data_IF_764156565618
#
_entry.id   IF_764156565618
#
_cell.length_a   1.000
_cell.length_b   1.000
_cell.length_c   1.000
_cell.angle_alpha   90.00
_cell.angle_beta   90.00
_cell.angle_gamma   90.00
#
_symmetry.space_group_name_H-M   'P 1'
#
loop_
_entity.id
_entity.type
_entity.pdbx_description
1 polymer ?
#
# COMPACT_ATOMS: atom_id res chain seq x y z
N UNK A 1 3.02 -5.84 -14.36
CA UNK A 1 3.54 -4.83 -14.55
C UNK A 1 4.61 -5.18 -14.24
N UNK A 2 5.78 -5.52 -14.92
CA UNK A 2 7.21 -5.88 -14.64
C UNK A 2 8.39 -4.92 -14.97
N UNK A 3 8.30 -4.14 -13.48
CA UNK A 3 8.61 -2.45 -13.42
C UNK A 3 10.12 -2.94 -13.35
N UNK A 4 10.64 -4.14 -13.87
CA UNK A 4 12.47 -4.72 -13.25
C UNK A 4 12.66 -5.08 -14.50
N UNK A 5 13.80 -5.62 -15.09
CA UNK A 5 14.63 -6.53 -15.78
C UNK A 5 15.05 -7.14 -14.74
N UNK A 6 14.36 -8.91 -15.57
CA UNK A 6 15.31 -9.87 -15.03
C UNK A 6 16.82 -9.73 -14.55
N UNK A 7 17.23 -9.89 -13.60
CA UNK A 7 18.58 -9.72 -12.77
C UNK A 7 18.94 -9.11 -12.08
N UNK A 8 18.50 -8.04 -11.56
CA UNK A 8 17.99 -6.59 -10.52
C UNK A 8 17.75 -6.97 -9.36
N UNK A 9 17.52 -8.26 -9.33
CA UNK A 9 16.95 -8.78 -8.21
C UNK A 9 17.23 -8.34 -6.56
N UNK A 10 18.04 -7.34 -6.40
CA UNK A 10 18.72 -7.27 -4.80
C UNK A 10 18.51 -5.55 -4.55
N UNK A 11 17.08 -5.43 -4.63
CA UNK A 11 16.84 -3.88 -3.81
C UNK A 11 17.14 -4.24 -2.22
N UNK A 12 17.84 -3.16 -2.02
CA UNK A 12 17.87 -2.90 -0.23
C UNK A 12 16.81 -2.94 0.49
N UNK A 13 15.77 -2.32 0.07
CA UNK A 13 14.62 -2.38 0.71
C UNK A 13 14.09 -3.61 0.85
N UNK A 14 14.21 -4.70 0.11
CA UNK A 14 14.07 -6.38 0.54
C UNK A 14 15.08 -7.04 1.12
N UNK A 15 15.84 -6.35 1.39
CA UNK A 15 17.24 -7.09 2.17
C UNK A 15 16.77 -7.94 3.72
N UNK A 16 15.90 -7.03 4.26
CA UNK A 16 15.44 -7.44 5.71
C UNK A 16 14.05 -8.17 5.95
N UNK A 17 13.46 -8.09 4.60
CA UNK A 17 11.75 -8.97 5.14
C UNK A 17 12.39 -10.51 5.34
N UNK A 18 13.34 -11.02 4.63
CA UNK A 18 13.51 -12.30 5.04
C UNK A 18 13.49 -12.81 6.43
N UNK A 19 14.18 -11.27 7.50
CA UNK A 19 14.49 -11.38 8.94
C UNK A 19 13.00 -11.41 9.70
N UNK A 20 12.10 -11.17 9.35
CA UNK A 20 10.95 -10.97 10.10
C UNK A 20 10.51 -12.00 9.66
N UNK A 21 10.10 -13.10 8.47
CA UNK A 21 9.74 -13.98 8.01
C UNK A 21 10.36 -15.01 8.98
N UNK A 22 11.92 -15.24 9.28
CA UNK A 22 12.87 -15.86 9.94
C UNK A 22 11.90 -15.59 11.55
N UNK A 23 11.96 -14.39 11.86
CA UNK A 23 11.48 -14.42 13.61
C UNK A 23 10.17 -14.69 13.51
N UNK A 24 9.17 -14.15 12.85
CA UNK A 24 7.57 -14.63 12.84
C UNK A 24 7.45 -15.90 12.89
N UNK A 25 8.16 -16.90 12.16
CA UNK A 25 8.01 -18.62 12.09
C UNK A 25 7.96 -18.82 13.63
N UNK A 26 8.85 -18.41 14.34
CA UNK A 26 9.34 -18.93 15.93
C UNK A 26 8.56 -18.13 16.64
N UNK A 27 7.86 -17.07 16.51
CA UNK A 27 6.63 -16.37 17.65
C UNK A 27 5.97 -17.18 17.72
N UNK A 28 4.99 -16.82 18.71
CA UNK A 28 3.63 -17.42 18.87
C UNK A 28 3.09 -15.57 18.70
N UNK A 29 1.59 -15.31 17.87
CA UNK A 29 1.23 -14.06 17.25
C UNK A 29 -0.23 -14.47 17.39
N UNK A 30 -0.64 -13.48 18.73
CA UNK A 30 -2.04 -13.51 19.37
C UNK A 30 -2.54 -12.67 18.30
N UNK A 31 -1.79 -11.48 18.51
CA UNK A 31 -2.33 -9.94 18.23
C UNK A 31 -1.80 -8.90 17.08
N UNK A 32 -2.09 -8.21 16.80
CA UNK A 32 -1.56 -7.11 16.05
C UNK A 32 -0.04 -6.58 16.41
N UNK A 33 -0.15 -5.93 17.83
CA UNK A 33 1.21 -5.45 18.77
C UNK A 33 2.40 -6.66 18.64
N UNK A 34 1.68 -8.24 18.62
CA UNK A 34 2.71 -8.95 18.49
C UNK A 34 3.18 -9.08 17.00
N UNK A 35 2.79 -8.81 16.10
CA UNK A 35 3.61 -8.88 14.77
C UNK A 35 4.24 -7.60 14.43
N UNK A 36 3.85 -6.13 15.30
CA UNK A 36 4.54 -4.90 15.39
C UNK A 36 5.86 -5.27 15.69
N UNK A 37 6.00 -5.94 17.32
CA UNK A 37 7.23 -6.62 18.04
C UNK A 37 7.78 -7.32 17.28
N UNK A 38 7.15 -8.28 16.41
CA UNK A 38 8.07 -9.42 15.70
C UNK A 38 8.91 -8.42 14.57
N UNK A 39 8.03 -7.64 14.06
CA UNK A 39 8.60 -6.63 13.00
C UNK A 39 10.16 -5.95 14.05
N UNK A 40 9.45 -5.05 14.69
CA UNK A 40 10.73 -3.87 14.98
C UNK A 40 11.89 -4.74 15.65
N UNK A 41 11.69 -5.94 16.44
CA UNK A 41 12.72 -6.73 16.34
C UNK A 41 13.47 -7.95 15.97
N UNK A 42 13.12 -8.12 14.37
CA UNK A 42 13.70 -8.66 13.55
C UNK A 42 14.73 -8.05 13.58
N UNK A 43 15.36 -7.07 13.52
CA UNK A 43 17.11 -6.66 13.89
C UNK A 43 17.48 -5.93 14.28
N UNK A 44 18.87 -6.13 14.92
CA UNK A 44 19.44 -5.36 15.95
C UNK A 44 19.73 -3.95 15.75
N UNK A 45 20.01 -3.66 14.39
CA UNK A 45 20.14 -2.29 13.91
C UNK A 45 18.62 -1.23 13.58
N UNK A 46 17.69 -1.95 13.91
CA UNK A 46 15.94 -1.31 13.66
C UNK A 46 16.39 -0.86 12.28
N UNK A 47 16.49 -1.86 11.22
CA UNK A 47 16.30 -1.54 9.89
C UNK A 47 14.78 -2.18 9.31
N UNK A 48 14.30 -2.47 9.81
CA UNK A 48 12.84 -3.17 9.91
C UNK A 48 12.05 -2.14 11.05
N UNK A 49 10.95 -1.04 11.06
CA UNK A 49 10.53 -0.37 12.05
C UNK A 49 8.53 -0.95 11.04
N UNK A 50 7.73 -1.12 12.83
CA UNK A 50 6.58 -1.30 12.04
C UNK A 50 5.94 0.27 12.40
N UNK A 51 4.82 0.24 11.53
CA UNK A 51 3.93 1.66 11.27
C UNK A 51 2.59 1.15 11.45
N UNK A 52 2.20 1.41 12.85
CA UNK A 52 0.68 1.54 13.43
C UNK A 52 -0.39 2.61 12.69
N UNK A 53 -1.58 2.53 12.51
CA UNK A 53 -2.60 3.22 12.22
C UNK A 53 -3.54 2.90 13.50
N UNK A 54 -2.91 4.44 14.65
CA UNK A 54 -3.58 4.68 15.86
C UNK A 54 -4.38 5.34 15.62
N UNK A 55 -6.04 5.11 15.17
CA UNK A 55 -7.16 6.03 15.28
C UNK A 55 -6.45 6.95 14.30
N UNK A 56 -6.35 7.58 13.45
CA UNK A 56 -5.99 8.48 13.23
C UNK A 56 -4.48 9.29 12.65
N UNK A 57 -3.63 8.53 14.07
CA UNK A 57 -2.58 8.96 13.75
C UNK A 57 -1.47 7.83 13.35
N UNK A 58 -0.65 8.31 12.76
CA UNK A 58 0.34 7.06 11.93
C UNK A 58 0.28 7.22 10.20
N UNK A 59 0.80 5.95 9.94
CA UNK A 59 0.55 5.84 8.06
C UNK A 59 -0.88 5.93 7.76
N UNK A 60 -0.94 6.82 6.92
CA UNK A 60 -2.22 7.39 6.07
C UNK A 60 -2.44 6.85 4.63
N UNK A 61 -3.43 5.89 4.19
CA UNK A 61 -3.68 5.20 3.27
C UNK A 61 -4.16 6.65 2.00
N UNK A 62 -3.67 7.17 1.22
CA UNK A 62 -4.22 8.53 0.83
C UNK A 62 -5.22 7.37 -1.05
N UNK A 63 -6.18 8.07 -1.26
CA UNK A 63 -7.00 7.74 -2.04
C UNK A 63 -6.04 8.07 -3.81
N UNK A 64 -5.58 7.52 -4.12
CA UNK A 64 -4.93 7.99 -4.98
C UNK A 64 -5.64 7.44 -6.35
N UNK A 65 -6.00 6.49 -6.30
CA UNK A 65 -6.96 5.85 -7.41
C UNK A 65 -8.04 6.93 -8.16
N UNK A 66 -9.20 8.23 -6.59
CA UNK A 66 -9.51 8.91 -7.04
C UNK A 66 -8.84 10.13 -7.53
N UNK A 67 -7.85 10.32 -6.99
CA UNK A 67 -6.71 11.49 -7.10
C UNK A 67 -6.46 11.72 -8.49
N UNK A 68 -5.88 10.53 -8.94
CA UNK A 68 -5.18 10.52 -10.61
C UNK A 68 -6.56 10.21 -11.27
N UNK A 69 -7.72 9.95 -11.17
CA UNK A 69 -8.99 9.54 -12.26
C UNK A 69 -9.48 10.38 -13.10
N UNK A 70 -8.84 11.53 -12.85
CA UNK A 70 -9.07 12.91 -13.75
C UNK A 70 -7.99 13.28 -14.64
N UNK A 71 -6.45 11.97 -14.87
CA UNK A 71 -5.47 12.40 -16.01
C UNK A 71 -6.47 11.20 -16.99
N UNK A 72 -5.72 11.55 -18.65
CA UNK A 72 -6.13 10.57 -19.25
C UNK A 72 -5.02 9.72 -19.60
N UNK A 73 -5.32 8.20 -19.66
CA UNK A 73 -3.84 7.49 -19.78
C UNK A 73 -3.69 7.65 -21.17
N UNK A 74 -2.24 7.13 -21.32
CA UNK A 74 -1.68 7.42 -22.41
C UNK A 74 -1.97 5.89 -23.05
N UNK A 75 -2.25 5.97 -24.71
CA UNK A 75 -2.59 4.36 -25.05
C UNK A 75 -1.22 3.72 -25.14
N UNK A 76 -1.02 2.65 -24.91
CA UNK A 76 0.01 1.84 -25.25
C UNK A 76 1.48 2.52 -24.71
N UNK A 77 1.12 3.13 -23.37
CA UNK A 77 2.31 3.46 -22.77
C UNK A 77 3.53 2.63 -22.50
N UNK A 78 3.78 1.47 -22.77
CA UNK A 78 4.62 0.47 -22.67
C UNK A 78 4.99 0.26 -24.22
N UNK A 79 4.64 0.62 -25.22
CA UNK A 79 5.17 0.85 -26.51
C UNK A 79 6.17 1.52 -26.58
N UNK A 80 6.42 3.05 -26.03
CA UNK A 80 7.14 3.66 -26.18
C UNK A 80 8.29 4.26 -25.37
N UNK A 81 9.09 4.48 -25.65
CA UNK A 81 10.85 4.38 -25.18
C UNK A 81 11.01 5.78 -24.50
N UNK A 82 10.65 6.91 -25.45
CA UNK A 82 10.69 8.22 -25.04
C UNK A 82 9.93 9.21 -24.60
N UNK A 83 10.09 9.70 -23.57
CA UNK A 83 8.98 10.60 -23.18
C UNK A 83 9.61 12.14 -23.06
N UNK A 84 9.37 13.09 -23.29
CA UNK A 84 9.50 14.44 -22.77
C UNK A 84 8.68 15.08 -22.33
N UNK A 85 8.60 16.12 -21.46
CA UNK A 85 7.91 17.07 -20.87
C UNK A 85 8.40 18.00 -20.69
N UNK A 86 7.68 19.37 -21.11
CA UNK A 86 7.97 20.72 -21.35
C UNK A 86 7.23 21.93 -20.51
N UNK A 87 7.47 23.17 -20.30
CA UNK A 87 6.22 23.58 -19.12
C UNK A 87 5.48 24.60 -20.25
N UNK A 88 6.14 24.57 -21.46
CA UNK A 88 5.28 25.37 -22.62
C UNK A 88 3.86 25.17 -22.76
N UNK A 89 3.83 23.85 -23.23
CA UNK A 89 2.57 22.46 -23.11
C UNK A 89 2.69 21.52 -21.69
N UNK A 90 1.97 22.31 -20.66
CA UNK A 90 1.56 21.96 -19.14
C UNK A 90 0.39 20.56 -19.43
N UNK A 91 0.64 19.43 -19.41
CA UNK A 91 -0.74 18.84 -19.19
C UNK A 91 -0.19 17.83 -20.37
N UNK A 92 0.75 17.95 -21.36
CA UNK A 92 0.66 17.38 -22.63
C UNK A 92 1.69 16.34 -22.42
N UNK A 93 2.33 14.99 -23.25
CA UNK A 93 3.15 14.59 -22.27
C UNK A 93 3.50 14.18 -24.09
N UNK A 94 4.63 14.64 -24.81
CA UNK A 94 5.31 13.91 -25.92
C UNK A 94 6.19 13.05 -26.48
N UNK A 95 5.81 11.72 -26.94
CA UNK A 95 6.65 10.65 -26.93
C UNK A 95 6.54 9.45 -28.18
N UNK A 96 7.54 8.96 -28.36
CA UNK A 96 7.77 7.92 -29.54
C UNK A 96 8.68 6.57 -29.17
N UNK A 97 8.22 5.38 -30.20
CA UNK A 97 8.90 4.61 -29.94
C UNK A 97 10.05 4.31 -30.28
N UNK A 98 10.44 4.71 -31.39
CA UNK A 98 12.03 4.40 -31.53
C UNK A 98 13.08 6.14 -31.44
N UNK A 99 14.36 6.45 -31.99
CA UNK A 99 15.22 7.59 -32.02
C UNK A 99 14.49 8.29 -33.60
N UNK A 100 14.50 7.43 -34.37
CA UNK A 100 14.40 7.90 -35.63
C UNK A 100 12.96 8.75 -35.79
N UNK A 101 11.86 8.04 -35.18
CA UNK A 101 10.50 8.48 -35.02
C UNK A 101 10.68 10.16 -34.72
N UNK A 102 9.49 10.88 -35.26
CA UNK A 102 9.18 11.89 -34.59
C UNK A 102 7.89 11.62 -33.62
N UNK A 103 7.99 12.57 -32.83
CA UNK A 103 6.96 12.64 -31.87
C UNK A 103 5.86 12.47 -31.95
N UNK A 104 5.03 12.09 -30.75
CA UNK A 104 3.65 12.37 -31.27
C UNK A 104 3.01 12.79 -29.80
N UNK A 105 2.08 13.67 -29.54
CA UNK A 105 1.76 14.42 -28.44
C UNK A 105 0.17 13.54 -28.27
N UNK A 106 0.16 13.44 -26.57
CA UNK A 106 -1.06 13.53 -26.20
C UNK A 106 -1.89 14.20 -24.81
N UNK A 107 -2.66 15.04 -24.78
CA UNK A 107 -2.95 15.53 -23.96
C UNK A 107 -3.69 15.04 -22.05
N UNK A 108 -2.87 14.19 -21.47
CA UNK A 108 -2.78 13.88 -19.99
C UNK A 108 -4.04 14.74 -19.47
N UNK A 109 -3.40 16.07 -19.37
CA UNK A 109 -4.39 16.97 -18.13
C UNK A 109 -4.96 18.06 -18.68
N UNK A 110 -6.12 18.40 -19.19
CA UNK A 110 -7.08 19.59 -19.46
C UNK A 110 -7.79 20.39 -18.32
N UNK A 111 -6.68 20.37 -17.35
CA UNK A 111 -7.60 21.15 -16.11
C UNK A 111 -6.42 21.83 -15.32
N UNK A 112 -6.59 22.77 -14.78
CA UNK A 112 -5.69 23.46 -13.66
C UNK A 112 -5.59 22.53 -12.43
N UNK A 113 -3.82 22.41 -12.48
CA UNK A 113 -3.48 21.65 -11.62
C UNK A 113 -2.77 22.02 -10.58
N UNK A 114 -2.97 22.11 -9.24
CA UNK A 114 -2.62 22.44 -7.73
C UNK A 114 -1.97 21.25 -7.40
N UNK A 115 -0.35 21.31 -7.28
CA UNK A 115 0.60 20.83 -6.69
C UNK A 115 0.68 20.54 -5.05
N UNK A 116 -0.49 21.70 -4.27
CA UNK A 116 -0.27 21.47 -2.90
C UNK A 116 -1.52 20.76 -2.30
N UNK A 117 -2.54 20.41 -3.22
CA UNK A 117 -4.16 19.62 -3.16
C UNK A 117 -3.31 18.00 -2.60
N UNK A 118 -3.32 17.59 -1.64
CA UNK A 118 -3.38 16.38 -1.15
C UNK A 118 -4.61 15.47 -1.62
N UNK A 119 -4.29 14.40 -1.90
CA UNK A 119 -5.23 13.39 -2.07
C UNK A 119 -6.00 12.74 -0.58
N UNK A 120 -7.17 12.70 -0.30
CA UNK A 120 -8.30 12.05 -0.01
C UNK A 120 -7.37 11.06 0.79
N UNK A 121 -7.86 10.57 2.22
CA UNK A 121 -7.59 9.86 3.45
C UNK A 121 -9.13 9.05 2.86
N UNK A 122 -8.43 7.45 2.71
CA UNK A 122 -9.21 6.36 2.97
C UNK A 122 -9.52 6.30 4.05
N UNK A 123 -10.86 6.17 4.82
CA UNK A 123 -11.08 6.09 6.12
C UNK A 123 -11.36 4.56 6.26
N UNK A 124 -11.12 3.83 7.16
CA UNK A 124 -10.88 2.84 7.74
C UNK A 124 -12.23 2.02 7.48
N UNK A 125 -12.71 1.02 7.61
CA UNK A 125 -14.16 0.52 7.09
C UNK A 125 -14.31 -0.55 7.71
N UNK A 126 -15.05 -0.77 8.97
CA UNK A 126 -15.29 -1.52 9.84
C UNK A 126 -15.74 -2.96 9.50
N UNK A 127 -15.06 -4.31 10.08
CA UNK A 127 -15.07 -5.51 9.41
C UNK A 127 -16.74 -5.38 9.35
N UNK A 128 -17.53 -6.33 8.07
CA UNK A 128 -19.10 -6.63 7.90
C UNK A 128 -18.88 -7.76 8.99
N UNK A 129 -20.42 -7.71 9.66
CA UNK A 129 -20.86 -8.81 10.48
C UNK A 129 -20.43 -10.17 10.28
N UNK A 130 -20.60 -10.45 9.03
CA UNK A 130 -20.18 -11.89 8.45
C UNK A 130 -18.71 -12.04 8.82
N UNK A 131 -18.18 -11.16 8.37
CA UNK A 131 -16.66 -10.88 8.65
C UNK A 131 -16.31 -11.29 10.23
N UNK A 132 -16.63 -10.59 10.97
CA UNK A 132 -16.13 -10.65 12.41
C UNK A 132 -17.02 -12.34 12.97
N UNK A 133 -17.99 -12.52 12.71
CA UNK A 133 -18.73 -13.97 13.24
C UNK A 133 -17.54 -14.92 12.37
N UNK A 134 -17.20 -14.80 11.20
CA UNK A 134 -16.37 -15.65 10.55
C UNK A 134 -15.08 -15.58 11.55
N UNK A 135 -14.31 -14.44 11.97
CA UNK A 135 -12.89 -14.83 12.82
C UNK A 135 -13.42 -15.10 14.04
N UNK A 136 -14.56 -14.79 14.54
CA UNK A 136 -14.86 -15.17 15.93
C UNK A 136 -14.83 -16.72 15.84
N UNK A 137 -15.93 -17.40 15.18
CA UNK A 137 -15.78 -18.87 15.04
C UNK A 137 -14.93 -19.57 14.27
N UNK A 138 -13.74 -19.13 13.15
CA UNK A 138 -12.77 -20.14 12.88
C UNK A 138 -11.85 -19.61 13.52
N UNK A 139 -11.52 -18.27 13.81
CA UNK A 139 -10.03 -18.22 14.50
C UNK A 139 -9.77 -18.07 15.98
N UNK A 140 -10.93 -17.68 17.00
CA UNK A 140 -10.99 -17.90 18.17
C UNK A 140 -9.96 -19.35 18.61
N UNK A 141 -10.40 -20.71 18.10
CA UNK A 141 -9.49 -21.93 18.53
C UNK A 141 -8.24 -21.83 18.62
N UNK A 142 -7.54 -20.48 17.73
CA UNK A 142 -5.87 -20.37 17.64
C UNK A 142 -5.38 -19.53 18.23
N UNK A 143 -6.36 -18.76 18.91
CA UNK A 143 -5.77 -17.42 19.94
C UNK A 143 -6.41 -17.74 21.01
N UNK A 144 -4.96 -17.63 22.05
CA UNK A 144 -4.81 -17.62 23.26
C UNK A 144 -5.93 -16.78 23.95
N UNK A 145 -6.37 -17.85 25.23
CA UNK A 145 -7.59 -17.11 26.07
C UNK A 145 -7.89 -15.44 26.74
N UNK A 146 -6.04 -15.15 26.85
CA UNK A 146 -6.13 -13.73 27.63
C UNK A 146 -6.57 -12.94 26.41
N UNK A 147 -6.08 -13.18 24.75
CA UNK A 147 -6.31 -12.31 23.43
C UNK A 147 -7.38 -12.48 22.87
N UNK A 148 -8.44 -12.87 23.03
CA UNK A 148 -9.75 -13.60 22.24
C UNK A 148 -10.18 -12.40 21.78
N UNK A 149 -10.65 -11.81 22.92
CA UNK A 149 -11.71 -10.52 22.52
C UNK A 149 -10.99 -9.39 22.25
N UNK A 150 -9.32 -9.73 22.16
CA UNK A 150 -8.77 -8.84 21.33
C UNK A 150 -8.45 -8.91 19.82
N UNK A 151 -8.52 -10.02 19.45
CA UNK A 151 -7.98 -9.88 18.14
C UNK A 151 -9.68 -11.10 17.40
N UNK A 152 -10.54 -11.30 18.23
CA UNK A 152 -11.69 -11.98 17.29
C UNK A 152 -12.83 -11.59 18.57
N UNK A 153 -13.23 -10.72 19.08
CA UNK A 153 -14.27 -10.66 19.25
C UNK A 153 -15.60 -11.10 19.56
N UNK A 154 -16.82 -11.14 20.17
CA UNK A 154 -17.91 -11.68 19.85
C UNK A 154 -18.56 -10.25 19.03
N UNK A 155 -18.82 -10.66 17.78
CA UNK A 155 -19.60 -9.52 17.06
C UNK A 155 -20.75 -9.33 17.90
N UNK A 156 -21.27 -9.95 18.99
CA UNK A 156 -22.64 -8.91 19.74
C UNK A 156 -22.71 -8.27 20.85
N UNK A 157 -21.82 -8.22 21.28
CA UNK A 157 -20.62 -7.59 22.45
C UNK A 157 -20.77 -6.29 22.05
N UNK A 158 -20.62 -5.74 20.72
CA UNK A 158 -20.70 -4.10 20.69
C UNK A 158 -22.10 -3.44 20.09
N UNK A 159 -23.16 -3.67 20.02
CA UNK A 159 -24.42 -3.57 19.76
C UNK A 159 -24.46 -2.40 21.29
N UNK A 160 -24.14 -2.57 22.20
CA UNK A 160 -24.70 -1.90 23.68
C UNK A 160 -23.37 -1.36 23.35
N UNK A 161 -23.44 0.57 22.78
CA UNK A 161 -22.91 1.84 23.48
C UNK A 161 -23.04 2.58 22.20
#
# INVERSE_FOLDING_TARGET
MNFMIPGHTKFICDSCFGLIKIFYRKSKVNTVDDVASIVDNSTTVHLNASQHFLKGEGFQYYNFKDYFQKFKKIPNIQKYHHFYFTSQHSGVVFYKDKLEDSYKETTVRNFSFNFNTQPSIINIRPLSLKRQEELYKEITPYVDLPFRNITCPNPNEHITD
#
